data_IF_643857617529
#
_entry.id   IF_643857617529
#
_cell.length_a   1.000
_cell.length_b   1.000
_cell.length_c   1.000
_cell.angle_alpha   90.00
_cell.angle_beta   90.00
_cell.angle_gamma   90.00
#
_symmetry.space_group_name_H-M   'P 1'
#
loop_
_entity.id
_entity.type
_entity.pdbx_description
1 polymer ?
#
# COMPACT_ATOMS: atom_id res chain seq x y z
N UNK A 1 -15.81 5.74 -25.14
CA UNK A 1 -14.87 5.13 -23.77
C UNK A 1 -13.94 4.27 -24.32
N UNK A 2 -12.89 4.89 -24.34
CA UNK A 2 -11.25 3.75 -24.78
C UNK A 2 -11.86 3.10 -23.90
N UNK A 3 -11.76 1.61 -24.10
CA UNK A 3 -11.32 0.28 -23.17
C UNK A 3 -9.95 0.52 -23.12
N UNK A 4 -9.59 0.49 -22.07
CA UNK A 4 -8.34 0.23 -21.62
C UNK A 4 -7.95 -1.15 -21.42
N UNK A 5 -8.08 -1.78 -22.64
CA UNK A 5 -6.80 -3.10 -22.82
C UNK A 5 -5.68 -3.28 -22.07
N UNK A 6 -5.67 -3.66 -20.77
CA UNK A 6 -4.53 -3.93 -20.19
C UNK A 6 -3.50 -4.85 -21.06
N UNK A 7 -2.24 -4.47 -21.04
CA UNK A 7 -1.20 -5.48 -20.96
C UNK A 7 -1.49 -6.36 -20.37
N UNK A 8 -0.86 -7.65 -21.11
CA UNK A 8 -0.72 -9.13 -20.61
C UNK A 8 0.86 -8.71 -19.29
N UNK A 9 0.77 -9.32 -18.45
CA UNK A 9 1.24 -9.08 -17.32
C UNK A 9 2.91 -9.35 -17.53
N UNK A 10 3.18 -10.55 -18.72
CA UNK A 10 4.45 -10.63 -19.34
C UNK A 10 4.78 -9.43 -20.03
N UNK A 11 3.96 -8.87 -20.63
CA UNK A 11 4.59 -7.59 -21.34
C UNK A 11 4.42 -7.04 -20.74
N UNK A 12 3.96 -6.64 -19.86
CA UNK A 12 3.94 -5.08 -18.92
C UNK A 12 5.87 -5.25 -17.80
N UNK A 13 5.72 -6.86 -17.24
CA UNK A 13 6.81 -6.94 -16.91
C UNK A 13 8.30 -6.91 -17.79
N UNK A 14 7.91 -7.35 -18.81
CA UNK A 14 9.11 -6.78 -19.62
C UNK A 14 9.45 -5.47 -20.15
N UNK A 15 9.02 -5.13 -20.60
CA UNK A 15 8.74 -3.18 -20.59
C UNK A 15 9.27 -2.52 -19.26
N UNK A 16 8.83 -2.89 -18.26
CA UNK A 16 9.43 -2.25 -17.34
C UNK A 16 10.49 -2.33 -16.89
N UNK A 17 11.51 -3.92 -16.67
CA UNK A 17 12.75 -3.53 -16.61
C UNK A 17 13.26 -3.26 -17.60
N UNK A 18 13.06 -3.25 -19.06
CA UNK A 18 13.54 -2.65 -19.97
C UNK A 18 13.70 -0.92 -19.68
N UNK A 19 12.76 -0.28 -19.70
CA UNK A 19 13.23 0.51 -19.17
C UNK A 19 14.13 1.00 -17.78
N UNK A 20 13.81 0.04 -17.09
CA UNK A 20 14.49 0.61 -15.72
C UNK A 20 16.04 0.53 -16.00
N UNK A 21 16.59 -1.04 -16.61
CA UNK A 21 17.81 -1.16 -17.07
C UNK A 21 18.08 0.33 -18.03
N UNK A 22 17.08 1.12 -19.01
CA UNK A 22 17.83 1.88 -19.85
C UNK A 22 18.11 3.36 -19.48
N UNK A 23 17.31 3.35 -17.99
CA UNK A 23 17.17 5.08 -17.17
C UNK A 23 17.81 5.19 -16.34
N UNK A 24 18.44 3.57 -15.47
CA UNK A 24 18.80 3.62 -14.14
C UNK A 24 20.47 2.59 -14.53
N UNK A 25 20.36 2.27 -15.22
CA UNK A 25 21.93 1.38 -15.52
C UNK A 25 21.37 0.03 -14.79
N UNK A 26 22.24 -0.87 -14.42
CA UNK A 26 21.47 -2.50 -14.62
C UNK A 26 21.93 -2.75 -12.47
N UNK A 27 22.70 -1.83 -12.41
CA UNK A 27 23.09 -1.77 -10.95
C UNK A 27 22.26 -1.35 -10.15
N UNK A 28 21.91 0.10 -10.55
CA UNK A 28 20.70 0.63 -9.93
C UNK A 28 19.07 0.26 -10.26
N UNK A 29 18.72 -0.60 -11.01
CA UNK A 29 17.57 -1.50 -11.56
C UNK A 29 17.78 -2.18 -10.70
N UNK A 30 18.38 -2.74 -10.40
CA UNK A 30 18.59 -4.17 -9.58
C UNK A 30 18.70 -3.92 -7.89
N UNK A 31 18.70 -2.78 -7.90
CA UNK A 31 19.02 -2.18 -6.29
C UNK A 31 17.44 -2.11 -6.21
N UNK A 32 17.01 -1.31 -6.80
CA UNK A 32 15.41 -0.93 -7.27
C UNK A 32 14.64 -2.13 -7.23
N UNK A 33 14.49 -2.74 -8.10
CA UNK A 33 13.81 -4.45 -7.98
C UNK A 33 13.81 -4.68 -6.84
N UNK A 34 15.03 -5.00 -6.04
CA UNK A 34 15.62 -5.34 -4.16
C UNK A 34 15.01 -4.82 -2.96
N UNK A 35 14.37 -3.22 -3.48
CA UNK A 35 13.86 -2.41 -2.59
C UNK A 35 12.67 -3.02 -1.53
N UNK A 36 13.13 -3.36 -0.58
CA UNK A 36 11.99 -3.53 0.65
C UNK A 36 10.74 -2.75 0.35
N UNK A 37 10.19 -3.42 -0.17
CA UNK A 37 8.44 -2.79 -0.60
C UNK A 37 7.74 -2.05 1.06
N UNK A 38 7.83 -1.10 0.98
CA UNK A 38 7.60 -0.41 2.16
C UNK A 38 6.19 -1.67 2.37
N UNK A 39 6.20 -1.73 3.73
CA UNK A 39 5.20 -2.90 3.92
C UNK A 39 4.30 -1.85 4.11
N UNK A 40 2.95 -2.08 3.30
CA UNK A 40 1.78 -2.04 3.74
C UNK A 40 1.86 -2.39 5.36
N UNK A 41 1.94 -0.81 6.19
CA UNK A 41 1.57 -1.14 7.97
C UNK A 41 0.55 -2.52 8.22
N UNK A 42 1.20 -3.16 8.79
CA UNK A 42 -0.29 -4.12 8.77
C UNK A 42 -0.82 -3.73 9.47
N UNK A 43 -2.53 -4.45 9.27
CA UNK A 43 -3.78 -3.94 9.96
C UNK A 43 -3.71 -4.03 11.62
N UNK A 44 -2.84 -5.01 11.90
CA UNK A 44 -3.15 -4.94 13.59
C UNK A 44 -2.14 -3.56 13.90
N UNK A 45 -0.80 -3.13 13.72
CA UNK A 45 -0.39 -1.77 13.61
C UNK A 45 -1.21 -1.21 13.40
N UNK A 46 -1.96 -0.82 12.69
CA UNK A 46 -3.05 0.17 11.72
C UNK A 46 -3.38 0.50 13.09
N UNK A 47 -4.21 -0.84 13.40
CA UNK A 47 -5.40 -0.54 14.46
C UNK A 47 -5.07 0.05 16.18
N UNK A 48 -3.71 -0.48 15.98
CA UNK A 48 -2.94 0.05 17.57
C UNK A 48 -2.77 1.77 17.33
N UNK A 49 -2.19 1.97 16.26
CA UNK A 49 -2.01 3.40 16.18
C UNK A 49 -3.30 3.72 16.21
N UNK A 50 -4.48 3.92 15.62
CA UNK A 50 -5.90 4.22 15.56
C UNK A 50 -6.61 4.05 17.32
N UNK A 51 -6.35 2.99 17.91
CA UNK A 51 -6.64 3.18 18.85
C UNK A 51 -5.99 4.27 19.88
N UNK A 52 -4.75 4.26 19.77
CA UNK A 52 -3.72 5.44 20.72
C UNK A 52 -4.09 6.90 19.90
N UNK A 53 -4.56 6.86 19.20
CA UNK A 53 -5.05 8.11 18.85
C UNK A 53 -6.89 8.51 19.19
N UNK A 54 -6.96 7.46 20.08
CA UNK A 54 -8.68 8.02 20.63
C UNK A 54 -8.65 8.24 22.03
N UNK A 55 -9.25 9.35 22.32
CA UNK A 55 -9.75 9.12 23.91
C UNK A 55 -10.45 8.18 24.56
N UNK A 56 -10.11 7.36 24.84
CA UNK A 56 -10.93 6.26 25.17
C UNK A 56 -12.39 6.37 25.96
N UNK A 57 -12.53 7.45 26.95
CA UNK A 57 -13.80 7.09 28.01
C UNK A 57 -14.80 8.07 26.64
N UNK A 58 -14.50 8.90 26.17
CA UNK A 58 -15.06 9.66 25.10
C UNK A 58 -15.80 8.58 23.94
N UNK A 59 -14.81 7.74 23.34
CA UNK A 59 -15.20 7.09 22.49
C UNK A 59 -16.06 5.80 22.86
N UNK A 60 -15.85 5.05 23.75
CA UNK A 60 -16.65 4.00 24.69
C UNK A 60 -17.90 4.95 25.08
N UNK A 61 -17.92 6.18 25.19
CA UNK A 61 -19.77 6.94 25.08
C UNK A 61 -20.22 7.11 24.36
N UNK A 62 -19.40 7.28 22.65
CA UNK A 62 -19.84 7.19 21.52
C UNK A 62 -20.55 5.71 21.08
N UNK A 63 -19.97 5.28 21.51
CA UNK A 63 -20.41 3.61 20.96
C UNK A 63 -21.06 3.11 21.44
N UNK A 64 -21.38 3.02 23.08
CA UNK A 64 -22.14 1.99 23.32
C UNK A 64 -23.61 2.88 24.15
N UNK A 65 -23.69 4.19 23.72
CA UNK A 65 -24.97 5.18 23.89
C UNK A 65 -25.87 4.86 22.44
N UNK A 66 -25.35 4.59 21.43
CA UNK A 66 -25.98 4.18 20.55
C UNK A 66 -26.76 2.88 20.75
N UNK A 67 -25.87 1.93 21.07
CA UNK A 67 -26.53 0.52 21.77
C UNK A 67 -27.29 0.90 23.05
N UNK A 68 -28.22 1.86 23.50
CA UNK A 68 -29.22 2.11 24.06
C UNK A 68 -30.40 2.35 24.18
N UNK A 69 -30.35 2.87 22.72
CA UNK A 69 -31.49 3.02 21.41
C UNK A 69 -32.50 2.05 20.90
#
# INVERSE_FOLDING_TARGET
MSEHTYLQEDEMIRRAIEALLRDLGPVEATRFLTLPQRRRMDSVTRHRLWQESLERDRFFDQVFEEAKS
#
